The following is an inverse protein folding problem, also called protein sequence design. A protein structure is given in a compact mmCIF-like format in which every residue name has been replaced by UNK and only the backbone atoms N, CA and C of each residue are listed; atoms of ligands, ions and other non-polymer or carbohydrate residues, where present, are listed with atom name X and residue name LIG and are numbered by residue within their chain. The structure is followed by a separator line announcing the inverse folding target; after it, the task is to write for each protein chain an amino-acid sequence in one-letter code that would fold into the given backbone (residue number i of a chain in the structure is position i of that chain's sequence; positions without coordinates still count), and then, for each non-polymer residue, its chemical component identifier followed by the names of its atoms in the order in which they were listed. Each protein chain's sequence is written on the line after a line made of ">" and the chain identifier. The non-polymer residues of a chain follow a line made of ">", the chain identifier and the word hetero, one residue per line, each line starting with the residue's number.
data_IF_890453539130
#
_entry.id   IF_890453539130
#
_cell.length_a   1.000
_cell.length_b   1.000
_cell.length_c   1.000
_cell.angle_alpha   90.00
_cell.angle_beta   90.00
_cell.angle_gamma   90.00
#
_symmetry.space_group_name_H-M   'P 1'
#
loop_
_entity.id
_entity.type
_entity.pdbx_description
1 polymer ?
#
# COMPACT_ATOMS: atom_id res chain seq x y z
N UNK A 1 19.96 -25.41 12.58
CA UNK A 1 19.85 -23.88 12.99
C UNK A 1 20.68 -23.02 11.86
N UNK A 2 19.85 -22.47 11.14
CA UNK A 2 20.72 -21.21 10.54
C UNK A 2 21.07 -19.59 11.40
N UNK A 3 22.33 -19.76 11.43
CA UNK A 3 22.79 -18.36 12.24
C UNK A 3 22.62 -17.29 10.91
N UNK A 4 21.84 -15.89 11.41
CA UNK A 4 21.87 -14.77 10.70
C UNK A 4 22.95 -13.82 11.29
N UNK A 5 24.00 -13.39 11.28
CA UNK A 5 24.91 -12.36 12.06
C UNK A 5 23.90 -10.76 11.36
N UNK A 6 23.43 -10.45 12.36
CA UNK A 6 22.18 -9.25 12.21
C UNK A 6 23.35 -7.67 11.85
N UNK A 7 24.66 -7.93 12.58
CA UNK A 7 25.80 -6.78 12.20
C UNK A 7 25.96 -6.59 10.66
N UNK A 8 25.82 -7.89 10.24
CA UNK A 8 26.37 -8.39 8.71
C UNK A 8 25.40 -7.59 7.79
N UNK A 9 24.19 -7.96 8.16
CA UNK A 9 22.58 -7.10 7.74
C UNK A 9 22.66 -5.78 8.09
N UNK A 10 23.23 -6.23 8.88
CA UNK A 10 23.20 -3.73 9.20
C UNK A 10 24.43 -2.98 8.68
N UNK A 11 25.38 -3.91 8.37
CA UNK A 11 26.33 -3.31 7.38
C UNK A 11 25.77 -2.84 6.27
N UNK A 12 25.58 -3.84 5.44
CA UNK A 12 24.97 -4.48 4.09
C UNK A 12 23.75 -3.53 3.81
N UNK A 13 22.69 -3.46 5.00
CA UNK A 13 21.60 -2.63 4.27
C UNK A 13 21.65 -0.30 4.72
N UNK A 14 22.79 -0.31 5.87
CA UNK A 14 23.08 0.70 5.95
C UNK A 14 21.84 1.16 7.43
N UNK A 15 22.47 2.11 8.04
CA UNK A 15 21.19 3.01 9.01
C UNK A 15 20.00 3.52 8.50
N UNK A 16 19.78 3.81 7.67
CA UNK A 16 18.53 4.48 6.90
C UNK A 16 17.16 3.10 6.36
N UNK A 17 17.74 2.34 5.80
CA UNK A 17 17.37 1.57 5.10
C UNK A 17 16.63 0.38 6.42
N UNK A 18 18.03 -0.12 7.05
CA UNK A 18 17.82 -0.74 8.75
C UNK A 18 16.38 -0.39 9.74
N UNK A 19 16.65 1.30 9.66
CA UNK A 19 15.35 1.75 10.81
C UNK A 19 13.98 1.64 9.81
N UNK A 20 13.75 1.60 8.42
CA UNK A 20 12.43 0.81 7.98
C UNK A 20 12.26 -0.29 8.33
N UNK A 21 12.89 -1.12 8.57
CA UNK A 21 12.16 -2.49 8.41
C UNK A 21 10.92 -2.62 9.23
N UNK A 22 11.10 -2.23 10.27
CA UNK A 22 10.04 -2.79 11.49
C UNK A 22 8.58 -2.04 10.88
N UNK A 23 8.66 -0.77 10.38
CA UNK A 23 7.67 -0.35 9.39
C UNK A 23 6.90 -1.01 8.66
N UNK A 24 8.23 -1.18 8.01
CA UNK A 24 8.33 -2.04 6.10
C UNK A 24 7.71 -3.30 6.63
N UNK A 25 8.26 -4.55 7.64
CA UNK A 25 7.25 -5.64 8.01
C UNK A 25 6.14 -5.34 8.25
N UNK A 26 5.67 -4.43 9.07
CA UNK A 26 4.15 -4.58 9.62
C UNK A 26 3.37 -4.01 8.83
N UNK A 27 3.27 -3.39 7.56
CA UNK A 27 2.76 -2.68 6.65
C UNK A 27 2.43 -3.79 6.09
N UNK A 28 3.28 -4.35 4.96
CA UNK A 28 2.85 -5.29 4.20
C UNK A 28 2.86 -6.70 4.41
N UNK A 29 2.99 -6.88 5.59
CA UNK A 29 2.15 -8.03 6.60
C UNK A 29 2.98 -8.91 7.28
N UNK A 30 2.52 -9.16 8.42
CA UNK A 30 3.36 -9.85 9.69
C UNK A 30 2.18 -10.96 10.50
N UNK A 31 2.63 -11.17 11.59
CA UNK A 31 1.29 -11.98 12.18
C UNK A 31 0.32 -11.17 12.63
N UNK A 32 0.49 -9.76 12.68
CA UNK A 32 -0.61 -8.63 13.69
C UNK A 32 -1.38 -8.01 12.82
N UNK A 33 -0.85 -7.75 11.51
CA UNK A 33 -1.24 -7.39 10.42
C UNK A 33 -1.28 -7.98 9.01
N UNK A 34 -2.82 -8.28 8.03
CA UNK A 34 -2.60 -8.63 7.24
C UNK A 34 -1.44 -8.43 5.93
N UNK A 35 -1.32 -9.51 5.14
CA UNK A 35 -0.25 -9.19 4.02
C UNK A 35 -1.24 -8.81 2.73
N UNK A 36 -1.13 -7.60 1.84
CA UNK A 36 -1.63 -7.61 0.54
C UNK A 36 -1.77 -8.91 -0.40
N UNK A 37 -2.76 -8.55 -0.76
CA UNK A 37 -2.86 -10.02 -1.87
C UNK A 37 -1.93 -10.30 -2.93
N UNK A 38 -1.36 -10.95 -3.21
CA UNK A 38 -0.45 -12.37 -4.03
C UNK A 38 0.86 -11.01 -4.35
N UNK A 39 1.10 -9.77 -3.20
CA UNK A 39 2.01 -8.89 -2.71
C UNK A 39 2.74 -9.52 -2.04
N UNK A 40 3.83 -10.29 -2.32
CA UNK A 40 5.33 -10.54 -1.32
C UNK A 40 5.69 -9.32 -1.22
N UNK A 41 6.86 -9.63 -0.03
CA UNK A 41 8.16 -8.65 0.26
C UNK A 41 8.60 -7.97 -0.76
N UNK A 42 9.50 -8.56 -1.60
CA UNK A 42 10.73 -8.25 -2.65
C UNK A 42 10.07 -7.40 -3.01
N UNK A 43 9.50 -6.92 -4.20
CA UNK A 43 9.06 -6.09 -4.70
C UNK A 43 8.77 -4.57 -3.59
N UNK A 44 8.09 -4.82 -2.64
CA UNK A 44 7.81 -3.49 -2.04
C UNK A 44 9.59 -3.28 -1.66
N UNK A 45 10.36 -4.41 -0.98
CA UNK A 45 11.44 -4.03 -0.56
C UNK A 45 12.59 -3.33 -1.78
N UNK A 46 12.53 -4.06 -2.85
CA UNK A 46 13.06 -3.19 -3.85
C UNK A 46 12.72 -1.55 -4.47
N UNK A 47 11.53 -1.11 -4.12
CA UNK A 47 10.54 0.26 -4.26
C UNK A 47 11.50 1.06 -3.09
N UNK A 48 11.27 0.38 -1.96
CA UNK A 48 12.13 0.80 -0.59
C UNK A 48 13.29 1.26 -0.51
N UNK A 49 14.07 0.53 -1.04
CA UNK A 49 15.64 0.46 -1.18
C UNK A 49 15.86 1.44 -1.50
N UNK A 50 15.45 1.66 -3.26
CA UNK A 50 15.44 2.90 -4.16
C UNK A 50 15.49 4.19 -3.99
N UNK A 51 13.84 4.25 -3.42
CA UNK A 51 13.24 5.79 -3.05
C UNK A 51 13.87 6.37 -1.57
N UNK A 52 14.74 7.64 -1.22
CA UNK A 52 14.60 7.99 -0.19
C UNK A 52 13.59 8.49 0.29
N UNK A 53 11.86 8.48 0.22
CA UNK A 53 11.41 9.57 0.65
C UNK A 53 10.07 8.57 1.28
N UNK A 54 10.16 7.32 0.62
CA UNK A 54 9.86 6.56 1.33
C UNK A 54 10.09 5.84 2.47
N UNK A 55 11.85 5.74 2.57
CA UNK A 55 12.38 5.60 3.56
C UNK A 55 11.88 6.61 4.38
N UNK A 56 12.24 7.79 4.10
CA UNK A 56 11.88 8.87 5.65
C UNK A 56 10.64 8.73 6.10
N UNK A 57 9.44 7.99 5.01
CA UNK A 57 8.18 7.83 5.74
C UNK A 57 7.78 7.04 6.35
N UNK A 58 9.03 5.34 6.33
CA UNK A 58 8.89 4.49 6.73
C UNK A 58 9.83 4.42 8.34
N UNK A 59 10.78 5.56 8.06
CA UNK A 59 11.60 5.96 9.53
C UNK A 59 11.14 6.62 10.28
N UNK A 60 9.24 6.86 10.35
CA UNK A 60 8.41 7.66 11.38
C UNK A 60 7.55 6.45 12.12
N UNK A 61 7.47 5.40 11.70
CA UNK A 61 6.54 4.32 11.95
C UNK A 61 7.15 3.87 13.75
N UNK A 62 6.34 4.21 14.55
CA UNK A 62 6.45 3.91 16.15
C UNK A 62 7.29 6.09 16.49
N UNK A 63 7.28 6.59 15.83
CA UNK A 63 7.76 7.82 16.91
C UNK A 63 6.26 8.23 17.34
N UNK A 64 6.51 9.30 18.20
CA UNK A 64 5.07 9.21 19.12
C UNK A 64 5.03 10.07 18.65
N UNK A 65 5.20 10.90 17.47
CA UNK A 65 4.57 12.45 16.70
C UNK A 65 3.25 11.79 15.74
N UNK A 66 3.87 10.86 14.93
CA UNK A 66 2.67 9.87 14.46
C UNK A 66 2.10 9.28 14.84
N UNK A 67 1.46 9.24 16.30
CA UNK A 67 0.69 9.12 16.95
C UNK A 67 -0.44 10.09 17.42
N UNK A 68 0.20 11.23 17.54
CA UNK A 68 -0.01 12.62 18.26
C UNK A 68 -0.82 13.47 17.39
N UNK A 69 0.10 13.60 16.03
CA UNK A 69 0.09 14.69 16.00
C UNK A 69 -0.30 14.45 13.57
N UNK A 70 -1.71 15.31 13.30
CA UNK A 70 -2.43 14.56 12.21
C UNK A 70 -2.00 15.20 11.35
N UNK A 71 -1.29 16.57 11.26
CA UNK A 71 -0.73 17.00 9.85
C UNK A 71 0.91 15.68 9.70
N UNK A 72 1.36 15.28 10.34
CA UNK A 72 2.45 14.55 10.54
C UNK A 72 2.01 13.16 9.87
N UNK A 73 0.99 12.96 10.85
CA UNK A 73 0.08 11.65 10.37
C UNK A 73 -0.03 11.42 8.69
N UNK A 74 -0.99 12.71 8.69
CA UNK A 74 -1.90 12.87 7.09
C UNK A 74 0.15 12.34 5.89
N UNK A 75 0.53 13.52 6.53
CA UNK A 75 1.86 14.05 5.47
C UNK A 75 2.29 12.21 5.09
N UNK A 76 2.74 11.22 6.23
CA UNK A 76 3.46 10.10 6.36
C UNK A 76 2.60 9.12 5.71
N UNK A 77 1.27 9.41 5.72
CA UNK A 77 0.02 8.49 5.17
C UNK A 77 -0.12 8.49 3.29
N UNK A 78 0.29 9.79 3.09
CA UNK A 78 0.11 9.99 1.80
C UNK A 78 1.51 9.66 0.91
N UNK A 79 2.12 9.81 1.70
CA UNK A 79 3.77 8.95 0.85
C UNK A 79 3.28 7.42 1.02
N UNK A 80 2.93 6.80 1.76
CA UNK A 80 2.47 5.28 1.80
C UNK A 80 1.60 5.20 0.80
N UNK A 81 0.73 5.83 0.64
CA UNK A 81 -0.08 5.71 -0.50
C UNK A 81 -0.28 5.44 -1.84
N UNK A 82 1.32 6.78 -2.23
CA UNK A 82 2.41 6.56 -3.24
C UNK A 82 3.35 5.01 -3.07
N UNK A 83 3.91 4.96 -2.17
CA UNK A 83 4.69 2.97 -2.04
C UNK A 83 3.26 2.13 -2.62
N UNK A 84 2.16 2.57 -1.62
CA UNK A 84 1.42 1.37 -2.14
C UNK A 84 1.03 1.28 -3.61
N UNK A 85 0.54 2.10 -4.37
CA UNK A 85 0.34 2.13 -5.86
C UNK A 85 1.79 1.95 -6.77
N UNK A 86 2.91 1.89 -5.89
CA UNK A 86 4.26 1.57 -6.85
C UNK A 86 4.23 -0.02 -6.84
N UNK A 87 3.51 -0.62 -5.22
CA UNK A 87 3.47 -2.03 -5.01
C UNK A 87 2.66 -2.99 -6.45
N UNK A 88 1.95 -1.82 -6.57
CA UNK A 88 0.27 -2.51 -7.71
C UNK A 88 1.09 -2.18 -9.25
N UNK A 89 2.13 -1.92 -9.35
CA UNK A 89 2.12 -1.46 -10.85
C UNK A 89 2.46 0.06 -11.44
N UNK A 90 1.57 1.00 -10.16
CA UNK A 90 0.77 2.20 -10.65
C UNK A 90 1.57 3.34 -10.34
N UNK A 91 2.66 3.51 -11.46
CA UNK A 91 3.66 4.90 -11.15
C UNK A 91 3.33 5.82 -11.79
N UNK A 92 3.12 6.96 -10.95
CA UNK A 92 2.69 8.11 -10.91
C UNK A 92 1.04 8.35 -10.34
N UNK A 93 0.72 7.48 -9.77
CA UNK A 93 -0.76 7.62 -8.84
C UNK A 93 -0.32 7.81 -7.82
N UNK A 94 -0.74 8.50 -6.98
CA UNK A 94 -0.57 9.19 -5.50
C UNK A 94 -1.24 8.55 -4.58
N UNK A 95 -2.73 8.66 -4.61
CA UNK A 95 -3.93 8.08 -4.54
C UNK A 95 -4.42 6.48 -4.88
N UNK A 96 -4.36 5.55 -3.82
CA UNK A 96 -4.51 4.03 -3.82
C UNK A 96 -6.42 3.82 -4.06
N UNK A 97 -7.45 5.13 -3.93
CA UNK A 97 -8.08 5.10 -4.42
C UNK A 97 -8.71 5.11 -5.76
N UNK A 98 -8.02 6.24 -6.56
CA UNK A 98 -7.22 6.64 -7.87
C UNK A 98 -7.07 5.13 -8.53
N UNK A 99 -5.79 4.48 -7.74
CA UNK A 99 -5.35 3.57 -8.28
C UNK A 99 -5.90 2.45 -8.51
N UNK A 100 -6.94 2.02 -7.83
CA UNK A 100 -7.97 1.06 -7.80
C UNK A 100 -9.27 1.71 -9.06
N UNK A 101 -9.41 2.55 -8.93
CA UNK A 101 -9.91 3.27 -10.29
C UNK A 101 -9.75 2.70 -11.18
N UNK A 102 -8.43 3.10 -11.77
CA UNK A 102 -7.73 3.12 -12.86
C UNK A 102 -7.62 1.37 -13.10
N UNK A 103 -6.91 0.99 -12.28
CA UNK A 103 -7.16 -0.63 -12.11
C UNK A 103 -8.46 -1.27 -12.42
N UNK A 104 -9.71 -1.08 -12.13
CA UNK A 104 -10.91 -1.42 -12.46
C UNK A 104 -11.37 -1.43 -13.87
N UNK A 105 -10.84 0.12 -14.27
CA UNK A 105 -10.95 0.78 -15.76
C UNK A 105 -10.40 -0.51 -16.72
N UNK A 106 -9.13 -0.38 -16.26
CA UNK A 106 -8.18 -0.77 -17.00
C UNK A 106 -8.56 -2.42 -17.31
N UNK A 107 -8.92 -3.15 -16.67
CA UNK A 107 -9.05 -4.19 -16.47
C UNK A 107 -10.61 -4.88 -17.19
N UNK A 108 -11.99 -3.76 -16.91
CA UNK A 108 -13.14 -3.98 -17.28
C UNK A 108 -13.02 -3.62 -19.06
N UNK A 109 -11.83 -2.63 -19.51
CA UNK A 109 -11.64 -2.36 -20.95
C UNK A 109 -13.02 -1.29 -21.25
N UNK A 110 -12.78 -0.19 -20.28
CA UNK A 110 -14.00 0.92 -20.75
C UNK A 110 -13.76 1.13 -21.98
N UNK A 111 -14.27 1.44 -22.88
CA UNK A 111 -14.35 1.78 -24.43
C UNK A 111 -14.48 3.69 -24.36
N UNK A 112 -15.73 3.79 -23.68
CA UNK A 112 -16.30 5.17 -22.88
C UNK A 112 -16.89 5.09 -22.08
N UNK A 113 -16.53 6.29 -20.90
CA UNK A 113 -16.76 6.68 -19.79
C UNK A 113 -18.07 6.28 -19.77
N UNK A 114 -19.06 6.89 -20.23
CA UNK A 114 -20.58 7.28 -20.29
C UNK A 114 -21.20 6.32 -20.65
N UNK A 115 -21.09 5.02 -21.22
CA UNK A 115 -21.24 3.91 -21.56
C UNK A 115 -22.23 2.87 -20.22
N UNK A 116 -23.11 2.23 -20.47
CA UNK A 116 -24.10 1.79 -19.37
C UNK A 116 -23.03 0.93 -18.90
N UNK A 117 -22.93 0.17 -17.65
CA UNK A 117 -22.26 -0.93 -16.78
C UNK A 117 -22.85 -1.94 -17.22
N UNK A 118 -22.11 -3.05 -17.79
CA UNK A 118 -22.03 -4.56 -18.32
C UNK A 118 -21.47 -5.53 -17.62
N UNK A 119 -22.21 -6.58 -17.06
CA UNK A 119 -21.21 -7.13 -16.17
C UNK A 119 -20.70 -8.46 -17.22
N UNK A 120 -21.19 -8.41 -18.76
CA UNK A 120 -20.90 -9.41 -19.44
C UNK A 120 -19.89 -9.11 -19.98
N UNK A 121 -18.94 -7.48 -19.80
CA UNK A 121 -17.79 -6.88 -20.18
C UNK A 121 -16.93 -7.49 -18.94
N UNK A 122 -17.70 -7.81 -17.66
CA UNK A 122 -16.08 -8.36 -16.68
C UNK A 122 -15.80 -9.41 -16.88
N UNK A 123 -15.19 -10.13 -17.65
CA UNK A 123 -14.95 -11.50 -17.83
C UNK A 123 -13.88 -11.89 -17.16
N UNK A 124 -13.84 -12.52 -15.77
CA UNK A 124 -12.12 -12.55 -14.90
C UNK A 124 -11.69 -11.91 -14.37
N UNK A 125 -12.65 -10.78 -13.51
CA UNK A 125 -12.11 -9.86 -12.81
C UNK A 125 -12.32 -10.67 -11.60
N UNK A 126 -10.51 -10.63 -11.01
CA UNK A 126 -10.67 -10.79 -9.51
C UNK A 126 -10.12 -9.58 -8.85
N UNK A 127 -11.03 -8.98 -7.80
CA UNK A 127 -11.55 -7.89 -7.15
C UNK A 127 -10.44 -7.68 -6.18
N UNK A 128 -9.70 -9.17 -5.66
CA UNK A 128 -8.66 -9.24 -4.42
C UNK A 128 -7.35 -8.81 -5.22
N UNK A 129 -6.84 -8.59 -6.88
CA UNK A 129 -5.60 -8.18 -7.23
C UNK A 129 -5.89 -6.72 -6.94
N UNK A 130 -6.68 -5.97 -7.05
CA UNK A 130 -7.22 -4.22 -6.58
C UNK A 130 -6.14 -3.89 -5.08
N UNK A 131 -5.73 -3.11 -5.30
CA UNK A 131 -5.10 -2.09 -4.08
C UNK A 131 -6.13 -2.35 -3.00
N UNK A 132 -6.10 -1.96 -1.54
CA UNK A 132 -6.74 -1.46 -0.82
C UNK A 132 -6.94 -0.07 -1.02
N UNK A 133 -8.42 -0.06 0.08
CA UNK A 133 -9.09 1.28 -0.57
C UNK A 133 -8.65 2.09 0.79
N UNK A 134 -8.77 3.80 0.32
CA UNK A 134 -8.01 4.69 1.43
C UNK A 134 -7.71 4.04 2.72
N UNK A 135 -9.65 4.13 3.05
CA UNK A 135 -10.08 3.42 4.39
C UNK A 135 -9.03 2.38 5.15
N UNK A 136 -9.39 1.69 4.18
CA UNK A 136 -8.58 -0.38 4.48
C UNK A 136 -7.15 0.06 4.72
N UNK A 137 -6.52 0.97 3.55
CA UNK A 137 -5.15 1.20 4.19
C UNK A 137 -4.90 1.87 5.16
N UNK A 138 -5.76 2.81 5.26
CA UNK A 138 -5.71 4.06 6.43
C UNK A 138 -5.37 2.62 7.71
N UNK A 139 -6.55 1.88 7.67
CA UNK A 139 -6.46 1.02 9.18
C UNK A 139 -5.54 0.36 9.19
N UNK A 140 -4.47 -0.22 8.28
CA UNK A 140 -3.75 -1.34 8.42
C UNK A 140 -2.44 0.19 8.53
N UNK A 141 -2.17 0.83 7.82
CA UNK A 141 -1.44 2.24 8.49
C UNK A 141 -0.99 2.27 10.25
N UNK A 142 -2.32 2.41 10.54
CA UNK A 142 -2.67 2.81 11.76
C UNK A 142 -2.19 1.60 12.81
N UNK A 143 -2.41 0.26 12.50
CA UNK A 143 -2.12 -0.98 12.73
C UNK A 143 -0.49 -1.61 13.01
N UNK A 144 0.06 -1.20 11.47
CA UNK A 144 1.73 -1.04 11.40
C UNK A 144 1.94 -0.43 12.42
N UNK A 145 1.88 1.11 12.65
CA UNK A 145 2.63 2.22 12.95
C UNK A 145 2.49 1.69 14.74
N UNK A 146 1.34 0.82 15.24
CA UNK A 146 1.05 1.05 16.48
C UNK A 146 1.75 -0.66 16.73
N UNK A 147 2.25 -1.51 16.04
CA UNK A 147 2.79 -2.99 15.90
C UNK A 147 4.12 -2.34 15.93
N UNK A 148 4.92 -1.48 15.30
CA UNK A 148 6.15 -0.93 15.10
C UNK A 148 6.59 -0.62 16.59
N UNK A 149 5.84 0.51 16.77
CA UNK A 149 6.46 1.07 18.16
C UNK A 149 6.33 0.06 19.19
N UNK A 150 5.56 -0.70 19.18
CA UNK A 150 5.99 -1.77 20.40
C UNK A 150 7.25 -2.20 19.86
N UNK A 151 7.68 -3.10 18.47
CA UNK A 151 9.14 -3.67 18.32
C UNK A 151 10.03 -2.35 18.61
N UNK A 152 10.26 -1.30 18.40
CA UNK A 152 10.90 -0.60 18.79
C UNK A 152 11.20 -0.15 19.95
N UNK A 153 10.47 -0.46 21.02
CA UNK A 153 10.54 0.01 22.16
C UNK A 153 10.35 -1.13 23.11
N UNK A 154 10.55 -2.62 22.69
CA UNK A 154 10.55 -3.81 23.26
C UNK A 154 11.71 -4.24 24.41
N UNK A 155 12.63 -2.81 24.32
CA UNK A 155 13.64 -2.94 25.47
C UNK A 155 13.36 -1.96 26.79
N UNK A 156 12.45 -1.49 26.88
CA UNK A 156 11.60 -0.63 28.19
C UNK A 156 11.01 -1.62 28.62
N UNK A 157 11.27 -1.87 29.98
CA UNK A 157 9.80 -2.34 31.04
C UNK A 157 9.04 -1.92 31.02
N UNK A 158 8.46 -1.04 30.65
CA UNK A 158 7.19 -0.33 30.62
C UNK A 158 7.34 0.59 29.60
N UNK A 159 6.66 0.04 28.91
CA UNK A 159 5.76 0.61 27.45
C UNK A 159 4.72 0.91 28.06
N UNK A 160 4.62 2.80 27.37
CA UNK A 160 3.49 3.58 27.41
C UNK A 160 3.28 3.60 26.03
N UNK A 161 2.18 2.57 26.25
CA UNK A 161 1.81 1.50 24.72
C UNK A 161 0.00 2.51 24.49
N UNK A 162 0.17 3.01 23.49
CA UNK A 162 -0.81 3.78 23.06
C UNK A 162 -1.95 2.61 22.99
N UNK A 163 -3.45 3.12 23.74
CA UNK A 163 -4.42 1.43 23.40
C UNK A 163 -4.47 1.07 21.78
N UNK A 164 -4.62 -0.05 21.71
CA UNK A 164 -5.21 -0.76 20.31
C UNK A 164 -6.51 0.17 19.50
N UNK A 165 -7.25 0.51 20.51
CA UNK A 165 -8.09 0.93 20.08
C UNK A 165 -7.83 2.16 19.29
N UNK A 166 -8.17 2.48 18.57
CA UNK A 166 -8.07 4.07 17.74
C UNK A 166 -6.35 3.71 16.97
N UNK A 167 -5.90 2.32 17.13
CA UNK A 167 -4.79 2.06 15.93
C UNK A 167 -4.87 1.09 14.57
N UNK A 168 -6.35 0.82 14.38
CA UNK A 168 -7.03 -0.15 13.87
C UNK A 168 -7.43 -1.39 14.15
N UNK A 169 -7.30 -1.56 15.82
CA UNK A 169 -8.34 -2.42 16.21
C UNK A 169 -9.60 -2.09 17.07
N UNK A 170 -11.17 -2.74 17.04
CA UNK A 170 -11.68 -2.63 17.82
C UNK A 170 -11.69 -4.07 19.05
N UNK A 171 -12.03 -3.55 20.56
CA UNK A 171 -12.67 -4.75 21.23
C UNK A 171 -13.76 -4.96 21.95
N UNK A 172 -13.70 -6.77 21.70
CA UNK A 172 -15.09 -7.02 21.15
C UNK A 172 -14.99 -7.99 21.94
N UNK A 173 -15.86 -8.47 22.74
CA UNK A 173 -15.73 -9.83 23.92
C UNK A 173 -14.73 -9.91 24.44
N UNK A 174 -13.74 -8.81 24.67
CA UNK A 174 -12.02 -9.51 25.27
C UNK A 174 -11.74 -9.86 24.49
N UNK A 175 -11.49 -9.70 23.42
CA UNK A 175 -10.95 -9.70 22.15
C UNK A 175 -10.95 -8.76 21.34
N UNK A 176 -9.24 -8.64 20.32
CA UNK A 176 -8.77 -7.62 19.45
C UNK A 176 -9.17 -7.95 18.39
N UNK A 177 -9.67 -7.33 17.26
CA UNK A 177 -10.45 -7.39 16.08
C UNK A 177 -10.00 -6.44 15.28
N UNK A 178 -9.30 -7.21 14.30
CA UNK A 178 -8.87 -5.64 12.84
C UNK A 178 -10.06 -4.86 12.51
N UNK A 179 -10.26 -3.74 12.91
CA UNK A 179 -11.10 -2.32 12.59
C UNK A 179 -10.68 -2.71 11.17
N UNK A 180 -11.38 -2.96 9.89
CA UNK A 180 -10.93 -3.32 8.54
C UNK A 180 -11.22 -1.66 7.77
N UNK A 181 -12.26 -1.42 8.00
CA UNK A 181 -12.19 0.03 7.50
C UNK A 181 -13.35 0.81 8.11
N UNK A 182 -13.35 2.70 7.74
CA UNK A 182 -14.72 3.14 8.16
C UNK A 182 -15.21 3.32 7.10
N UNK A 183 -16.78 3.91 7.25
CA UNK A 183 -17.67 4.32 6.07
C UNK A 183 -18.48 2.95 5.33
N UNK A 184 -19.07 4.01 4.51
CA UNK A 184 -19.60 2.85 3.50
C UNK A 184 -18.63 1.70 2.61
N UNK A 185 -19.17 0.29 2.46
CA UNK A 185 -18.01 -0.33 1.33
C UNK A 185 -18.40 -0.40 0.29
N UNK A 186 -19.47 0.56 -0.14
CA UNK A 186 -19.85 0.75 -1.47
C UNK A 186 -20.33 2.40 -1.81
N UNK A 187 -19.64 2.79 -2.77
CA UNK A 187 -20.30 4.45 -3.02
C UNK A 187 -21.87 4.45 -3.26
N UNK A 188 -22.60 5.63 -2.88
CA UNK A 188 -24.20 5.58 -3.65
C UNK A 188 -24.29 6.40 -4.18
N UNK A 189 -23.30 6.61 -5.23
CA UNK A 189 -23.11 6.67 -6.93
C UNK A 189 -21.99 6.24 -7.18
N UNK A 190 -22.07 5.93 -8.37
CA UNK A 190 -21.16 6.42 -9.81
C UNK A 190 -19.82 7.17 -9.76
N UNK A 191 -20.66 8.30 -9.70
CA UNK A 191 -19.93 9.69 -9.62
C UNK A 191 -19.20 9.87 -8.83
N UNK A 192 -19.43 9.63 -7.58
CA UNK A 192 -18.98 9.61 -6.05
C UNK A 192 -16.90 9.12 -6.42
N UNK A 193 -17.29 7.85 -7.54
CA UNK A 193 -15.64 7.61 -7.38
C UNK A 193 -14.83 7.87 -8.91
N UNK A 194 -16.18 8.80 -9.15
CA UNK A 194 -15.33 10.00 -10.50
C UNK A 194 -14.69 11.53 -10.07
N UNK A 195 -15.41 11.49 -8.81
CA UNK A 195 -14.93 13.30 -8.37
C UNK A 195 -13.84 13.01 -7.72
N UNK A 196 -12.61 12.03 -7.69
CA UNK A 196 -11.28 12.05 -7.09
C UNK A 196 -9.78 12.84 -8.02
N UNK A 197 -10.74 13.10 -9.33
CA UNK A 197 -9.80 13.32 -10.37
C UNK A 197 -9.47 15.05 -10.62
N UNK A 198 -10.84 15.51 -10.44
CA UNK A 198 -10.92 16.98 -10.55
C UNK A 198 -11.02 17.92 -9.64
N UNK A 199 -10.31 18.39 -8.95
CA UNK A 199 -9.51 19.47 -7.96
C UNK A 199 -8.18 19.67 -8.44
N UNK A 200 -7.23 19.89 -9.60
CA UNK A 200 -6.27 20.91 -9.75
C UNK A 200 -6.84 21.56 -10.85
N UNK A 201 -7.58 23.03 -10.21
CA UNK A 201 -7.74 24.20 -11.37
C UNK A 201 -6.25 24.41 -11.65
N UNK A 202 -5.29 24.09 -12.63
CA UNK A 202 -5.02 25.19 -13.28
C UNK A 202 -5.99 25.71 -14.12
N UNK A 203 -5.98 27.15 -14.04
CA UNK A 203 -6.16 28.12 -14.63
C UNK A 203 -5.09 28.07 -16.03
N UNK A 204 -5.13 27.86 -16.89
CA UNK A 204 -5.02 28.30 -18.35
C UNK A 204 -5.58 27.67 -19.62
N UNK A 205 -6.61 28.84 -19.88
CA UNK A 205 -7.04 28.83 -21.43
C UNK A 205 -5.74 28.46 -22.42
N UNK A 206 -5.48 27.56 -22.81
CA UNK A 206 -5.58 27.06 -24.44
C UNK A 206 -6.23 25.94 -24.72
N UNK A 207 -7.40 26.09 -25.91
CA UNK A 207 -7.20 25.22 -27.19
C UNK A 207 -6.25 23.99 -27.51
N UNK A 208 -6.33 23.00 -27.53
CA UNK A 208 -6.06 21.93 -28.31
C UNK A 208 -5.81 20.53 -28.44
N UNK A 209 -6.73 20.38 -29.27
CA UNK A 209 -7.42 18.55 -29.63
C UNK A 209 -6.20 17.63 -30.00
N UNK A 210 -5.93 17.14 -28.98
CA UNK A 210 -4.73 15.80 -29.39
C UNK A 210 -5.09 14.35 -28.82
N UNK A 211 -5.38 13.29 -29.82
CA UNK A 211 -5.48 11.79 -29.62
C UNK A 211 -4.52 11.12 -28.22
N UNK A 212 -5.11 10.52 -27.14
CA UNK A 212 -4.41 10.18 -26.44
C UNK A 212 -4.02 8.86 -27.23
N UNK A 213 -2.60 8.28 -27.14
CA UNK A 213 -1.80 7.71 -27.95
C UNK A 213 -1.29 6.49 -26.89
N UNK A 214 -2.35 5.36 -26.88
CA UNK A 214 -1.96 4.37 -26.11
C UNK A 214 -0.51 3.80 -26.28
N UNK A 215 0.20 4.06 -25.28
CA UNK A 215 1.56 2.72 -25.25
C UNK A 215 1.43 1.00 -25.29
N UNK A 216 1.31 0.49 -26.09
CA UNK A 216 0.66 -1.12 -26.13
C UNK A 216 2.45 -1.19 -25.74
N UNK A 217 2.59 -1.97 -23.84
CA UNK A 217 3.53 -2.35 -23.82
C UNK A 217 3.18 -3.85 -24.02
N UNK A 218 3.94 -4.76 -24.89
CA UNK A 218 4.16 -5.95 -25.01
C UNK A 218 5.04 -6.60 -23.92
N UNK A 219 3.96 -7.76 -23.83
CA UNK A 219 4.72 -9.21 -22.70
C UNK A 219 5.82 -9.30 -23.86
N UNK A 220 6.99 -9.61 -22.62
CA UNK A 220 8.33 -10.53 -23.01
C UNK A 220 9.11 -10.37 -21.55
N UNK A 221 9.40 -11.72 -20.77
CA UNK A 221 9.18 -13.07 -21.19
C UNK A 221 9.64 -13.81 -19.73
N UNK A 222 8.36 -15.05 -20.24
CA UNK A 222 8.88 -15.73 -18.74
C UNK A 222 9.85 -16.77 -19.45
N UNK A 223 10.92 -16.35 -18.26
CA UNK A 223 11.96 -17.69 -18.63
C UNK A 223 11.83 -18.59 -17.73
N UNK A 224 11.70 -19.89 -18.39
CA UNK A 224 11.09 -21.19 -17.53
C UNK A 224 12.80 -21.39 -17.22
N UNK A 225 12.54 -22.05 -15.53
CA UNK A 225 13.69 -22.75 -14.82
C UNK A 225 13.37 -24.14 -15.00
N UNK A 226 13.76 -24.99 -15.97
CA UNK A 226 13.32 -26.05 -16.01
C UNK A 226 14.86 -26.38 -15.15
N UNK A 227 13.85 -27.23 -13.67
CA UNK A 227 14.92 -28.36 -13.04
C UNK A 227 14.06 -29.72 -13.23
N UNK A 228 14.98 -30.58 -14.25
CA UNK A 228 15.15 -31.90 -14.28
C UNK A 228 16.26 -32.43 -13.94
N UNK A 229 16.54 -33.37 -12.57
CA UNK A 229 17.10 -33.90 -12.09
C UNK A 229 18.57 -34.32 -12.69
N UNK A 230 19.58 -34.52 -11.58
CA UNK A 230 20.05 -36.15 -11.57
C UNK A 230 20.60 -36.24 -9.68
N UNK A 231 19.65 -37.38 -9.85
CA UNK A 231 20.12 -38.51 -9.29
C UNK A 231 20.98 -39.30 -9.36
N UNK A 232 21.88 -39.79 -8.86
CA UNK A 232 23.11 -40.82 -8.46
C UNK A 232 23.68 -40.77 -7.19
#
# INVERSE_FOLDING_TARGET
>A
MRYVDITTVYEQLGPSLSRCLPGFHAITGCDYNPAFFKKGKQRPFNILKKNEEYQKAFMKFGDRDLFCDLEIQENVFNVIQKFICEVYNLTGITNVDAARLQQFIDNYMVYDVNEEFNRENVKSFDASNLPPCKSELLQQFCRANYITGLWINSYKKELRIFNPENNGWTLEDNHYHFNWFNGDQLPGFVSESLQEESEEDTKDDDNDNEYIQHQHCIDDELSNFNDEDNED
#
